data_IF_296708723788
#
_entry.id   IF_296708723788
#
_cell.length_a   1.000
_cell.length_b   1.000
_cell.length_c   1.000
_cell.angle_alpha   90.00
_cell.angle_beta   90.00
_cell.angle_gamma   90.00
#
_symmetry.space_group_name_H-M   'P 1'
#
loop_
_entity.id
_entity.type
_entity.pdbx_description
1 polymer ?
#
# COMPACT_ATOMS: atom_id res chain seq x y z
N UNK A 1 22.64 3.91 13.92
CA UNK A 1 21.51 2.85 14.61
C UNK A 1 21.01 3.95 15.36
N UNK A 2 19.96 4.63 15.25
CA UNK A 2 19.17 5.49 15.89
C UNK A 2 18.70 5.18 17.61
N UNK A 3 18.99 6.21 18.49
CA UNK A 3 18.36 6.11 19.92
C UNK A 3 16.99 5.22 19.81
N UNK A 4 15.97 6.09 19.14
CA UNK A 4 14.60 5.43 18.98
C UNK A 4 14.60 3.47 18.45
N UNK A 5 15.36 3.27 17.50
CA UNK A 5 15.47 2.07 16.98
C UNK A 5 16.00 1.24 17.84
N UNK A 6 17.23 1.63 18.63
CA UNK A 6 17.77 0.66 19.70
C UNK A 6 16.31 0.31 20.99
N UNK A 7 16.15 1.67 21.43
CA UNK A 7 14.89 1.57 22.60
C UNK A 7 13.75 0.60 21.98
N UNK A 8 13.14 0.73 20.79
CA UNK A 8 12.16 -0.37 20.42
C UNK A 8 12.58 -1.52 20.19
N UNK A 9 14.09 -1.54 19.53
CA UNK A 9 14.63 -3.37 19.62
C UNK A 9 14.36 -4.08 20.74
N UNK A 10 14.79 -3.39 21.75
CA UNK A 10 15.17 -3.64 23.21
C UNK A 10 13.39 -4.28 24.16
N UNK A 11 13.04 -3.18 23.55
CA UNK A 11 11.51 -3.72 24.42
C UNK A 11 10.81 -4.63 23.54
N UNK A 12 10.80 -4.95 22.02
CA UNK A 12 10.34 -5.64 21.54
C UNK A 12 10.98 -7.42 21.54
N UNK A 13 12.37 -7.37 21.20
CA UNK A 13 13.17 -8.61 21.69
C UNK A 13 12.51 -8.61 22.81
N UNK A 14 12.27 -7.94 24.42
CA UNK A 14 12.44 -9.25 25.39
C UNK A 14 10.86 -9.68 25.40
N UNK A 15 9.98 -9.27 24.88
CA UNK A 15 8.73 -9.71 24.86
C UNK A 15 8.42 -10.44 23.62
N UNK A 16 8.84 -10.98 22.33
CA UNK A 16 8.66 -11.41 21.34
C UNK A 16 9.38 -11.94 20.19
N UNK A 17 8.96 -12.74 19.74
CA UNK A 17 9.68 -14.02 18.98
C UNK A 17 10.24 -13.07 17.49
N UNK A 18 11.26 -12.99 17.59
CA UNK A 18 11.93 -12.11 16.66
C UNK A 18 11.96 -13.15 15.26
N UNK A 19 11.58 -13.38 14.28
CA UNK A 19 11.54 -13.88 12.97
C UNK A 19 11.97 -13.39 11.46
N UNK A 20 13.03 -14.23 11.63
CA UNK A 20 14.00 -14.12 10.35
C UNK A 20 13.13 -13.80 9.22
N UNK A 21 14.14 -13.10 8.34
CA UNK A 21 13.29 -12.53 7.01
C UNK A 21 12.73 -13.51 5.95
N UNK A 22 13.92 -14.66 5.83
CA UNK A 22 13.22 -15.85 4.96
C UNK A 22 12.01 -16.28 5.51
N UNK A 23 11.96 -16.50 6.70
CA UNK A 23 10.58 -17.40 7.38
C UNK A 23 8.99 -16.33 7.41
N UNK A 24 9.34 -15.20 7.48
CA UNK A 24 8.26 -14.27 7.35
C UNK A 24 7.96 -14.03 6.19
N UNK A 25 8.80 -13.85 5.49
CA UNK A 25 8.09 -14.62 3.63
C UNK A 25 6.91 -15.51 3.01
N UNK A 26 7.84 -16.60 4.12
CA UNK A 26 7.53 -17.69 3.71
C UNK A 26 5.76 -17.93 4.29
N UNK A 27 6.23 -17.53 5.56
CA UNK A 27 4.57 -16.70 5.93
C UNK A 27 3.58 -16.26 5.14
N UNK A 28 4.45 -15.02 5.04
CA UNK A 28 3.21 -13.97 4.32
C UNK A 28 2.43 -14.74 2.93
N UNK A 29 3.79 -15.17 2.46
CA UNK A 29 3.15 -16.03 0.85
C UNK A 29 3.10 -16.81 1.08
N UNK A 30 2.18 -18.44 1.19
CA UNK A 30 2.96 -19.62 1.33
C UNK A 30 2.52 -19.89 0.06
N UNK A 31 1.48 -19.90 -0.68
CA UNK A 31 1.31 -20.04 -1.84
C UNK A 31 1.47 -19.61 -3.23
N UNK A 32 3.11 -19.22 -2.76
CA UNK A 32 4.30 -18.61 -4.04
C UNK A 32 3.93 -19.91 -5.22
N UNK A 33 4.21 -19.12 -6.34
CA UNK A 33 4.12 -20.18 -7.40
C UNK A 33 5.72 -21.35 -7.47
N UNK A 34 5.89 -21.79 -7.90
CA UNK A 34 7.12 -22.67 -8.06
C UNK A 34 7.60 -21.90 -9.67
N UNK A 35 9.24 -21.45 -9.37
CA UNK A 35 10.36 -21.43 -10.49
C UNK A 35 10.04 -21.86 -11.94
N UNK A 36 9.77 -21.83 -12.63
CA UNK A 36 9.43 -22.20 -14.53
C UNK A 36 8.06 -22.62 -14.64
N UNK A 37 7.16 -22.79 -13.72
CA UNK A 37 5.98 -22.97 -13.83
C UNK A 37 5.38 -21.75 -14.95
N UNK A 38 4.87 -22.51 -16.58
CA UNK A 38 4.07 -22.13 -16.75
C UNK A 38 2.43 -21.85 -16.29
N UNK A 39 2.00 -20.42 -15.86
CA UNK A 39 0.85 -20.40 -15.90
C UNK A 39 0.30 -19.52 -16.39
N UNK A 40 -1.22 -19.73 -17.37
CA UNK A 40 -2.20 -18.33 -17.24
C UNK A 40 -2.05 -17.23 -16.53
N UNK A 41 -2.95 -16.68 -16.93
CA UNK A 41 -2.99 -14.99 -16.41
C UNK A 41 -3.02 -15.33 -14.76
N UNK A 42 -3.95 -16.17 -14.44
CA UNK A 42 -4.99 -15.93 -13.68
C UNK A 42 -4.70 -17.02 -12.53
N UNK A 43 -4.31 -18.22 -13.01
CA UNK A 43 -3.90 -19.32 -11.73
C UNK A 43 -3.24 -19.63 -10.39
N UNK A 44 -1.81 -18.68 -10.54
CA UNK A 44 -0.97 -18.84 -9.82
C UNK A 44 -0.03 -17.69 -9.70
N UNK A 45 -0.95 -16.63 -8.63
CA UNK A 45 0.12 -15.39 -8.54
C UNK A 45 1.08 -15.77 -7.40
N UNK A 46 1.55 -14.30 -7.85
CA UNK A 46 2.98 -14.71 -6.51
C UNK A 46 3.64 -13.22 -5.93
N UNK A 47 3.90 -13.08 -4.93
CA UNK A 47 4.87 -11.54 -4.57
C UNK A 47 6.00 -11.16 -5.73
N UNK A 48 5.88 -9.94 -5.60
CA UNK A 48 6.76 -9.50 -6.20
C UNK A 48 7.56 -8.63 -6.03
N UNK A 49 8.69 -8.67 -5.73
CA UNK A 49 9.74 -7.37 -4.84
C UNK A 49 10.87 -6.76 -5.79
N UNK A 50 10.84 -5.69 -5.06
CA UNK A 50 11.86 -4.59 -6.03
C UNK A 50 13.55 -4.79 -5.25
N UNK A 51 14.45 -4.94 -5.35
CA UNK A 51 16.12 -5.04 -5.20
C UNK A 51 16.88 -4.24 -5.84
N UNK A 52 17.52 -3.58 -5.02
CA UNK A 52 18.99 -2.82 -5.70
C UNK A 52 19.69 -3.50 -6.41
N UNK A 53 20.35 -3.89 -7.60
CA UNK A 53 21.04 -4.64 -7.70
C UNK A 53 22.73 -3.53 -8.03
N UNK A 54 23.92 -4.59 -8.63
CA UNK A 54 24.74 -3.85 -8.19
C UNK A 54 25.62 -3.04 -9.47
N UNK A 55 24.54 -2.32 -10.18
CA UNK A 55 24.33 -1.44 -11.20
C UNK A 55 23.27 -0.38 -10.36
N UNK A 56 23.45 -0.56 -9.16
CA UNK A 56 22.39 0.40 -8.69
C UNK A 56 21.45 0.85 -8.88
N UNK A 57 20.61 0.01 -9.78
CA UNK A 57 19.27 0.31 -10.04
C UNK A 57 18.23 -0.49 -9.47
N UNK A 58 16.60 -0.55 -9.56
CA UNK A 58 16.14 -1.07 -9.10
C UNK A 58 15.13 -2.42 -9.92
N UNK A 59 16.03 -3.25 -10.03
CA UNK A 59 15.47 -4.64 -10.06
C UNK A 59 13.84 -5.54 -10.06
N UNK A 60 13.49 -5.91 -10.60
CA UNK A 60 12.21 -6.70 -10.13
C UNK A 60 11.99 -7.79 -10.43
N UNK A 61 11.49 -8.70 -8.95
CA UNK A 61 11.59 -10.35 -9.20
C UNK A 61 10.18 -11.12 -8.56
N UNK A 62 10.05 -11.48 -8.99
CA UNK A 62 8.90 -13.47 -8.43
C UNK A 62 9.55 -13.35 -7.60
N UNK A 63 9.18 -13.60 -6.36
CA UNK A 63 8.88 -14.42 -4.69
C UNK A 63 8.37 -15.66 -5.41
N UNK A 64 9.08 -16.96 -6.01
CA UNK A 64 9.28 -18.39 -5.95
C UNK A 64 9.23 -19.19 -4.92
N UNK A 65 8.58 -20.36 -4.51
CA UNK A 65 8.25 -20.79 -3.31
C UNK A 65 10.06 -22.06 -3.16
N UNK A 66 10.28 -22.06 -3.99
CA UNK A 66 11.26 -23.22 -4.48
C UNK A 66 12.92 -22.65 -4.42
N UNK A 67 12.76 -21.36 -4.86
CA UNK A 67 14.03 -20.92 -5.03
C UNK A 67 14.01 -19.34 -3.65
N UNK A 68 13.37 -19.42 -2.98
CA UNK A 68 13.27 -18.22 -2.34
C UNK A 68 14.44 -17.98 -0.90
N UNK A 69 14.97 -19.43 -0.36
CA UNK A 69 16.09 -19.51 -0.11
C UNK A 69 17.26 -18.70 -0.47
N UNK A 70 17.65 -18.99 -1.80
CA UNK A 70 18.61 -18.63 -2.26
C UNK A 70 18.43 -17.04 -2.92
N UNK A 71 17.29 -16.95 -3.23
CA UNK A 71 16.42 -15.46 -3.95
C UNK A 71 16.92 -14.35 -2.86
N UNK A 72 16.48 -15.01 -1.15
CA UNK A 72 16.33 -14.00 -0.41
C UNK A 72 17.86 -13.54 0.29
N UNK A 73 18.66 -14.35 0.36
CA UNK A 73 20.27 -14.39 0.65
C UNK A 73 21.27 -13.30 -0.47
N UNK A 74 20.66 -13.96 -1.80
CA UNK A 74 21.28 -12.93 -3.08
C UNK A 74 20.79 -11.98 -2.80
N UNK A 75 19.73 -11.22 -2.59
CA UNK A 75 18.55 -10.03 -3.81
C UNK A 75 18.33 -9.14 -2.08
N UNK A 76 17.92 -9.96 -0.95
CA UNK A 76 17.04 -9.17 0.03
C UNK A 76 17.72 -9.14 1.06
N UNK A 77 18.71 -9.97 1.81
CA UNK A 77 19.49 -10.05 2.64
C UNK A 77 20.90 -9.08 2.35
N UNK A 78 20.94 -7.90 3.94
CA UNK A 78 21.74 -6.60 3.99
C UNK A 78 21.53 -5.89 2.73
N UNK A 79 20.61 -6.07 1.42
CA UNK A 79 20.87 -5.17 0.37
C UNK A 79 20.06 -3.88 1.32
N UNK A 80 20.82 -2.75 0.65
CA UNK A 80 20.53 -1.33 0.58
C UNK A 80 18.93 -1.12 0.70
N UNK A 81 18.03 -1.49 -0.54
CA UNK A 81 17.18 -1.12 -0.58
C UNK A 81 16.17 -2.29 -1.73
N UNK A 82 15.23 -2.78 -0.54
CA UNK A 82 14.10 -3.81 -0.88
C UNK A 82 13.01 -3.62 -0.93
N UNK A 83 11.81 -4.11 -1.82
CA UNK A 83 10.64 -3.14 -1.76
C UNK A 83 9.39 -4.27 -2.05
N UNK A 84 8.62 -5.02 -0.78
CA UNK A 84 7.66 -5.61 -0.79
C UNK A 84 6.38 -5.22 -0.77
N UNK A 85 4.92 -5.93 -1.05
CA UNK A 85 4.01 -5.51 -0.63
C UNK A 85 3.21 -6.54 -0.12
N UNK A 86 1.94 -6.28 0.58
CA UNK A 86 1.52 -7.36 0.92
C UNK A 86 0.55 -8.17 -0.11
N UNK A 87 0.64 -8.24 -1.10
CA UNK A 87 0.18 -8.75 -2.17
C UNK A 87 0.65 -8.96 -3.23
N UNK A 88 -0.30 -10.37 -3.90
CA UNK A 88 0.54 -11.07 -4.97
C UNK A 88 -0.14 -10.76 -5.99
N UNK A 89 0.82 -11.32 -7.40
CA UNK A 89 0.45 -10.04 -8.04
C UNK A 89 0.46 -11.42 -9.89
N UNK A 90 -0.91 -11.22 -10.69
CA UNK A 90 -0.29 -12.16 -12.13
C UNK A 90 1.21 -11.58 -13.04
N UNK A 91 1.77 -12.25 -13.26
CA UNK A 91 2.84 -11.56 -14.16
C UNK A 91 3.80 -11.14 -12.75
N UNK A 92 5.31 -10.70 -13.68
CA UNK A 92 6.44 -9.94 -13.18
C UNK A 92 5.77 -8.42 -13.09
N UNK A 93 4.68 -7.77 -12.08
CA UNK A 93 4.50 -6.65 -12.56
C UNK A 93 3.41 -6.32 -10.83
N UNK A 94 4.15 -5.34 -10.31
CA UNK A 94 3.81 -5.05 -8.83
C UNK A 94 2.84 -3.59 -8.73
N UNK A 95 2.04 -3.65 -10.00
CA UNK A 95 1.37 -2.18 -9.94
C UNK A 95 -0.51 -2.88 -9.64
N UNK A 96 -1.31 -2.30 -9.01
CA UNK A 96 -2.33 -2.48 -8.48
C UNK A 96 -3.60 -3.15 -9.69
N UNK A 97 -3.44 -3.38 -10.80
CA UNK A 97 -4.02 -3.67 -11.91
C UNK A 97 -4.09 -4.91 -12.39
N UNK A 98 -2.71 -5.43 -11.75
CA UNK A 98 -2.43 -6.72 -11.93
C UNK A 98 -2.70 -7.61 -10.25
N UNK A 99 -2.61 -6.83 -9.59
CA UNK A 99 -2.90 -7.43 -8.02
C UNK A 99 -4.06 -8.32 -8.41
N UNK A 100 -4.29 -9.59 -7.75
CA UNK A 100 -4.90 -10.62 -7.57
C UNK A 100 -5.43 -11.14 -6.35
N UNK A 101 -4.64 -11.04 -5.03
CA UNK A 101 -5.00 -11.13 -3.70
C UNK A 101 -3.98 -10.03 -2.81
N UNK A 102 -4.85 -10.39 -1.70
CA UNK A 102 -4.31 -9.68 -0.50
C UNK A 102 -4.11 -9.80 0.32
N UNK A 103 -2.22 -11.14 0.70
CA UNK A 103 -1.64 -11.63 2.12
C UNK A 103 -1.87 -10.49 3.58
N UNK A 104 -1.36 -9.72 3.32
CA UNK A 104 -1.43 -8.44 4.66
C UNK A 104 -1.74 -7.40 4.11
N UNK A 105 -2.67 -6.74 4.87
CA UNK A 105 -2.67 -5.23 5.04
C UNK A 105 -1.41 -4.45 5.89
N UNK A 106 -0.82 -3.57 5.37
CA UNK A 106 0.38 -3.15 5.91
C UNK A 106 0.20 -1.94 5.63
N UNK A 107 0.32 -1.00 7.05
CA UNK A 107 1.05 0.22 7.52
C UNK A 107 2.21 0.80 7.94
N UNK A 108 2.95 1.93 7.38
CA UNK A 108 4.09 2.38 8.10
C UNK A 108 3.78 3.82 9.08
N UNK A 109 4.06 3.81 9.86
CA UNK A 109 4.17 4.95 11.13
C UNK A 109 5.83 4.91 11.60
N UNK A 110 5.81 6.01 10.97
CA UNK A 110 7.26 7.21 11.39
C UNK A 110 7.15 7.65 12.32
N UNK A 111 8.64 7.95 12.74
CA UNK A 111 8.39 8.72 14.05
C UNK A 111 7.95 8.14 15.66
N UNK A 112 8.59 6.52 15.35
CA UNK A 112 8.14 6.01 16.90
C UNK A 112 9.32 5.88 17.46
N UNK A 113 9.02 5.90 18.72
CA UNK A 113 10.28 6.08 19.60
C UNK A 113 10.20 4.77 20.61
N UNK A 114 10.29 4.91 21.89
CA UNK A 114 9.98 3.78 23.12
C UNK A 114 8.66 4.24 23.41
N UNK A 115 8.47 5.21 23.85
CA UNK A 115 7.14 5.66 24.13
C UNK A 115 5.77 5.82 23.51
N UNK A 116 5.84 6.00 22.26
CA UNK A 116 4.93 6.13 21.04
C UNK A 116 4.83 4.58 20.62
N UNK A 117 6.13 3.41 21.33
CA UNK A 117 5.81 2.16 21.39
C UNK A 117 5.22 1.93 22.15
N UNK A 118 5.05 1.55 23.12
CA UNK A 118 4.53 1.47 24.42
C UNK A 118 3.03 1.65 24.64
N UNK A 119 2.60 3.15 24.03
CA UNK A 119 1.60 3.87 23.77
C UNK A 119 0.61 3.28 22.66
N UNK A 120 1.36 2.61 21.70
CA UNK A 120 0.73 1.68 20.69
C UNK A 120 0.01 0.29 21.18
N UNK A 121 1.37 -0.32 22.60
CA UNK A 121 0.68 -1.40 22.78
C UNK A 121 -0.25 -1.25 23.95
N UNK A 122 -0.70 -0.39 24.76
CA UNK A 122 -1.44 -0.21 25.28
C UNK A 122 -3.09 0.09 24.61
N UNK A 123 -2.75 -0.16 23.40
CA UNK A 123 -3.80 0.67 22.81
C UNK A 123 -4.51 -1.00 21.45
N UNK A 124 -3.11 -1.52 22.05
CA UNK A 124 -4.06 -3.14 21.04
C UNK A 124 -4.81 -3.59 21.26
N UNK A 125 -5.80 -4.75 20.92
CA UNK A 125 -6.44 -5.66 21.27
C UNK A 125 -7.41 -4.94 21.88
N UNK A 126 -7.89 -3.88 21.92
CA UNK A 126 -9.37 -3.35 22.90
C UNK A 126 -10.19 -3.52 22.07
N UNK A 127 -11.51 -2.90 23.05
CA UNK A 127 -13.02 -2.99 22.21
C UNK A 127 -12.35 -1.76 21.17
N UNK A 128 -13.39 -2.60 19.58
CA UNK A 128 -13.55 -1.62 18.64
C UNK A 128 -13.56 -0.07 18.90
N UNK A 129 -14.92 -0.32 19.53
CA UNK A 129 -16.23 0.70 19.72
C UNK A 129 -15.51 2.46 20.51
N UNK A 130 -14.45 1.79 21.16
CA UNK A 130 -13.47 2.68 21.76
C UNK A 130 -12.41 3.24 20.33
N UNK A 131 -12.37 5.08 20.57
CA UNK A 131 -11.59 5.49 19.19
C UNK A 131 -9.97 5.03 19.51
N UNK A 132 -9.13 4.86 20.76
CA UNK A 132 -8.61 5.28 20.64
C UNK A 132 -8.25 3.73 20.96
N UNK A 133 -8.59 2.43 20.43
CA UNK A 133 -8.08 1.18 20.86
C UNK A 133 -7.94 0.65 18.76
N UNK A 134 -6.70 0.27 18.79
CA UNK A 134 -6.24 -0.25 17.52
C UNK A 134 -6.12 -2.08 17.48
N UNK A 135 -6.16 -2.32 16.19
CA UNK A 135 -6.22 -3.87 16.29
C UNK A 135 -4.87 -4.46 16.46
N UNK A 136 -4.50 -5.05 17.03
CA UNK A 136 -3.63 -6.20 17.39
C UNK A 136 -2.79 -6.66 15.69
N UNK A 137 -1.54 -6.07 15.09
CA UNK A 137 -0.69 -6.91 14.10
C UNK A 137 -0.10 -7.71 14.44
N UNK A 138 0.13 -8.53 13.06
CA UNK A 138 0.52 -9.89 13.56
C UNK A 138 1.59 -9.92 13.54
N UNK A 139 2.65 -8.84 12.82
CA UNK A 139 4.04 -8.70 12.96
C UNK A 139 3.69 -7.31 13.18
N UNK A 140 5.25 -6.74 13.73
CA UNK A 140 5.75 -5.22 14.00
C UNK A 140 6.98 -5.42 13.70
N UNK A 141 7.63 -5.24 12.42
CA UNK A 141 8.97 -4.49 11.88
C UNK A 141 9.72 -3.30 11.95
N UNK A 142 10.69 -3.36 12.66
CA UNK A 142 11.42 -1.67 12.86
C UNK A 142 11.97 -1.40 11.43
N UNK A 143 11.70 -0.44 11.21
CA UNK A 143 11.94 -0.03 9.77
C UNK A 143 13.52 0.91 9.54
N UNK A 144 13.94 1.22 10.92
CA UNK A 144 15.12 2.45 11.32
C UNK A 144 14.39 3.84 12.05
N UNK A 145 13.32 4.52 11.85
CA UNK A 145 12.94 5.64 12.66
C UNK A 145 11.59 5.77 12.47
N UNK A 146 10.52 4.14 12.40
CA UNK A 146 9.71 4.21 12.50
C UNK A 146 9.03 2.47 12.64
N UNK A 147 7.37 1.74 12.29
CA UNK A 147 7.51 0.29 12.19
C UNK A 147 6.19 0.04 11.39
N UNK A 148 6.48 -1.18 10.41
CA UNK A 148 5.85 -1.11 9.48
C UNK A 148 4.44 -2.54 10.45
N UNK A 149 3.66 -1.95 10.59
CA UNK A 149 2.63 -3.04 11.20
C UNK A 149 2.00 -3.74 10.08
N UNK A 150 1.98 -5.28 10.16
CA UNK A 150 1.39 -6.22 9.40
C UNK A 150 0.31 -6.65 9.66
N UNK A 151 -0.56 -6.79 8.66
CA UNK A 151 -1.85 -7.27 9.34
C UNK A 151 -2.02 -8.63 8.62
N UNK A 152 -1.57 -10.09 8.56
CA UNK A 152 -1.73 -10.69 8.23
C UNK A 152 -2.85 -12.06 8.02
N UNK A 153 -3.87 -11.79 7.28
CA UNK A 153 -4.92 -12.30 6.84
C UNK A 153 -4.80 -13.69 7.04
N UNK A 154 -5.80 -14.47 7.53
CA UNK A 154 -6.00 -16.01 8.23
C UNK A 154 -6.10 -16.22 6.72
N UNK A 155 -7.27 -15.99 5.68
CA UNK A 155 -7.54 -16.53 4.24
C UNK A 155 -7.21 -15.03 3.54
N UNK A 156 -6.35 -15.29 2.18
CA UNK A 156 -6.05 -13.98 1.24
C UNK A 156 -6.95 -13.53 0.75
N UNK A 157 -7.46 -12.19 0.80
CA UNK A 157 -8.74 -11.46 0.04
C UNK A 157 -8.42 -11.46 -1.42
N UNK A 158 -9.26 -11.84 -2.22
CA UNK A 158 -9.48 -11.75 -3.53
C UNK A 158 -9.62 -10.32 -3.70
N UNK A 159 -8.98 -9.55 -5.11
CA UNK A 159 -8.59 -8.48 -5.70
C UNK A 159 -9.95 -8.01 -6.55
N UNK A 160 -10.89 -8.17 -6.47
CA UNK A 160 -11.62 -7.74 -7.72
C UNK A 160 -11.89 -6.11 -7.59
N UNK A 161 -12.05 -5.28 -8.76
CA UNK A 161 -12.04 -4.16 -8.84
C UNK A 161 -12.83 -3.09 -7.55
N UNK A 162 -13.95 -3.59 -7.24
CA UNK A 162 -14.50 -3.13 -6.27
C UNK A 162 -13.84 -3.56 -4.80
N UNK A 163 -13.55 -4.51 -4.36
CA UNK A 163 -13.05 -4.64 -3.20
C UNK A 163 -10.96 -3.76 -2.92
N UNK A 164 -10.92 -3.69 -4.38
CA UNK A 164 -9.62 -2.69 -4.39
C UNK A 164 -10.45 -1.12 -3.53
N UNK A 165 -11.06 -0.87 -4.21
CA UNK A 165 -11.76 0.79 -4.00
C UNK A 165 -11.89 0.86 -2.03
N UNK A 166 -12.81 -0.23 -2.15
CA UNK A 166 -13.46 -0.71 -0.53
C UNK A 166 -12.51 -0.76 0.30
N UNK A 167 -10.75 -2.02 -0.11
CA UNK A 167 -9.60 -1.82 0.77
C UNK A 167 -8.98 -0.49 0.81
N UNK A 168 -8.81 0.42 -0.10
CA UNK A 168 -8.10 1.47 0.20
C UNK A 168 -8.95 2.68 0.94
N UNK A 169 -10.15 2.47 1.05
CA UNK A 169 -11.17 3.31 2.50
C UNK A 169 -10.80 2.54 3.63
N UNK A 170 -10.92 1.67 3.81
CA UNK A 170 -10.59 0.84 5.21
C UNK A 170 -8.81 1.16 5.53
N UNK A 171 -8.22 1.40 4.60
CA UNK A 171 -6.93 1.14 4.67
C UNK A 171 -6.64 2.83 5.38
N UNK A 172 -7.13 4.05 4.57
CA UNK A 172 -7.38 5.35 4.89
C UNK A 172 -7.76 5.85 6.58
N UNK A 173 -8.84 5.10 6.50
CA UNK A 173 -9.89 4.94 7.78
C UNK A 173 -8.54 4.71 8.97
N UNK A 174 -8.55 3.12 9.05
CA UNK A 174 -7.46 2.51 9.96
C UNK A 174 -6.02 3.73 9.93
N UNK A 175 -5.38 4.07 8.81
CA UNK A 175 -4.01 4.77 8.81
C UNK A 175 -4.83 5.95 10.04
N UNK A 176 -5.82 6.86 9.62
CA UNK A 176 -6.08 7.34 10.41
C UNK A 176 -6.49 7.55 12.26
N UNK A 177 -7.00 6.63 12.21
CA UNK A 177 -7.19 5.48 13.30
C UNK A 177 -5.79 5.22 14.42
N UNK A 178 -4.63 4.73 13.55
CA UNK A 178 -3.37 4.65 14.02
C UNK A 178 -2.63 5.91 14.67
N UNK A 179 -2.63 6.71 13.81
CA UNK A 179 -1.48 7.60 13.49
C UNK A 179 -2.17 8.84 14.51
N UNK A 180 -1.53 9.29 15.58
CA UNK A 180 -1.67 9.83 16.45
C UNK A 180 -0.46 10.88 17.11
N UNK A 181 -0.35 12.18 16.70
CA UNK A 181 0.84 13.26 17.58
C UNK A 181 0.87 12.95 18.31
N UNK A 182 2.36 12.56 18.84
CA UNK A 182 2.52 12.62 20.58
C UNK A 182 1.96 11.47 20.68
N UNK A 183 1.32 10.87 19.97
CA UNK A 183 0.67 9.29 20.85
C UNK A 183 1.04 8.34 20.31
N UNK A 184 1.27 7.95 19.26
CA UNK A 184 1.48 7.27 17.95
C UNK A 184 2.74 7.60 17.42
N UNK A 185 2.89 8.28 17.09
CA UNK A 185 3.69 8.87 16.12
C UNK A 185 4.47 10.56 16.58
N UNK A 186 5.56 10.68 16.51
CA UNK A 186 6.06 12.09 16.37
C UNK A 186 6.07 12.68 15.80
N UNK A 187 5.31 12.22 14.58
CA UNK A 187 5.41 13.27 12.97
C UNK A 187 3.63 13.79 13.64
N UNK A 188 3.78 14.90 12.94
CA UNK A 188 2.59 15.68 12.94
C UNK A 188 1.47 15.19 11.84
N UNK A 189 2.08 15.14 10.27
CA UNK A 189 1.67 14.76 9.41
C UNK A 189 1.14 13.50 9.15
N UNK A 190 0.13 12.96 8.28
CA UNK A 190 -0.30 11.62 9.05
C UNK A 190 0.27 11.25 7.03
N UNK A 191 1.09 10.04 7.24
CA UNK A 191 1.32 9.81 5.71
C UNK A 191 0.23 8.21 5.41
N UNK A 192 -0.53 8.70 4.19
CA UNK A 192 -1.37 7.84 3.79
C UNK A 192 -0.68 7.09 2.76
N UNK A 193 -0.76 5.57 2.03
CA UNK A 193 -0.09 5.05 1.81
C UNK A 193 -0.84 4.05 0.59
N UNK A 194 -0.99 3.82 -0.32
CA UNK A 194 -1.69 3.09 -1.43
C UNK A 194 -1.95 1.27 -0.78
N UNK A 195 -2.69 0.76 -1.53
CA UNK A 195 -2.43 -0.98 -0.87
C UNK A 195 -1.76 -1.74 -1.00
N UNK A 196 -0.97 -1.47 -2.57
CA UNK A 196 0.04 -1.68 -3.15
C UNK A 196 1.55 -1.23 -3.06
N UNK A 197 1.46 -0.25 -1.82
CA UNK A 197 2.32 0.41 -1.58
C UNK A 197 3.60 -0.51 -1.31
N UNK A 198 4.90 -0.70 -1.48
CA UNK A 198 6.10 -1.30 -1.10
C UNK A 198 6.50 -1.17 -0.07
N UNK A 199 6.89 -2.07 1.16
CA UNK A 199 7.88 -1.61 1.86
C UNK A 199 9.12 -2.01 2.04
N UNK A 200 10.07 -1.93 2.75
CA UNK A 200 11.44 -2.51 2.90
C UNK A 200 11.60 -3.21 3.34
N UNK A 201 12.13 -4.37 3.23
CA UNK A 201 12.21 -6.29 3.60
C UNK A 201 12.67 -6.03 4.22
N UNK A 202 12.03 -7.40 5.32
CA UNK A 202 12.61 -8.19 6.45
C UNK A 202 13.80 -8.49 6.66
N UNK A 203 15.32 -8.28 6.90
CA UNK A 203 16.62 -8.95 6.34
C UNK A 203 17.23 -8.03 5.63
N UNK A 204 16.99 -6.75 5.40
CA UNK A 204 17.47 -5.77 4.13
C UNK A 204 18.05 -4.60 5.27
N UNK A 205 18.75 -3.81 4.83
CA UNK A 205 19.14 -2.49 5.52
C UNK A 205 18.12 -1.30 5.24
N UNK A 206 17.91 -0.40 5.90
CA UNK A 206 17.82 0.58 5.87
C UNK A 206 18.80 1.59 5.65
N UNK A 207 19.43 2.13 4.56
CA UNK A 207 20.66 2.75 4.08
C UNK A 207 20.93 4.47 4.81
N UNK A 208 19.53 4.81 5.11
CA UNK A 208 19.36 6.21 5.66
C UNK A 208 19.79 6.24 6.88
N UNK A 209 19.97 5.10 7.63
CA UNK A 209 19.73 4.65 9.56
C UNK A 209 20.72 4.01 9.46
N UNK A 210 21.89 3.43 8.53
CA UNK A 210 22.44 2.03 8.41
C UNK A 210 21.93 0.79 9.85
N UNK A 211 20.39 0.58 9.51
CA UNK A 211 19.86 -0.55 10.47
C UNK A 211 19.44 -1.38 9.53
N UNK A 212 19.35 -2.47 9.93
CA UNK A 212 18.57 -3.93 9.55
C UNK A 212 17.04 -3.56 9.98
N UNK A 213 16.40 -4.20 9.02
CA UNK A 213 14.54 -3.98 9.21
C UNK A 213 14.34 -5.77 9.94
N UNK A 214 13.85 -5.35 11.25
CA UNK A 214 13.38 -6.99 11.80
C UNK A 214 11.88 -6.82 12.34
N UNK A 215 11.87 -8.03 12.09
CA UNK A 215 10.40 -8.08 12.25
C UNK A 215 9.98 -9.48 13.68
N UNK A 216 9.26 -8.55 14.53
CA UNK A 216 8.81 -9.64 15.48
C UNK A 216 6.90 -9.70 15.68
N UNK A 217 6.54 -11.53 15.83
CA UNK A 217 5.67 -11.70 15.78
C UNK A 217 4.91 -11.42 17.59
N UNK A 218 4.07 -10.37 17.24
CA UNK A 218 3.22 -9.52 17.92
C UNK A 218 1.61 -10.18 18.41
N UNK A 219 1.00 -10.81 17.49
CA UNK A 219 -0.30 -11.25 17.28
C UNK A 219 -0.79 -12.03 16.33
N UNK A 220 -1.60 -12.65 16.39
CA UNK A 220 -2.18 -14.00 15.35
C UNK A 220 -2.77 -13.35 13.94
N UNK A 221 -2.94 -13.79 13.25
CA UNK A 221 -3.62 -13.89 11.61
C UNK A 221 -4.90 -13.24 11.95
N UNK A 222 -5.12 -12.30 11.52
CA UNK A 222 -6.45 -11.52 11.56
C UNK A 222 -7.54 -11.79 10.11
N UNK A 223 -9.11 -11.82 10.79
CA UNK A 223 -9.71 -11.83 9.89
C UNK A 223 -10.10 -10.49 9.13
N UNK A 224 -10.70 -10.17 7.48
CA UNK A 224 -11.31 -9.11 7.48
C UNK A 224 -12.61 -8.63 8.41
N UNK A 225 -13.36 -9.53 9.29
CA UNK A 225 -13.97 -9.10 9.70
C UNK A 225 -13.87 -7.94 11.05
N UNK A 226 -12.24 -8.70 11.34
CA UNK A 226 -11.79 -8.16 12.37
C UNK A 226 -10.98 -6.97 12.34
N UNK A 227 -10.60 -6.32 11.12
CA UNK A 227 -10.02 -4.97 10.84
C UNK A 227 -11.47 -4.30 10.18
N UNK A 228 -12.44 -4.99 10.14
CA UNK A 228 -13.47 -3.88 9.63
C UNK A 228 -14.17 -3.77 10.97
N UNK A 229 -13.96 -4.10 12.05
CA UNK A 229 -14.65 -3.56 13.88
C UNK A 229 -14.13 -2.77 14.14
N UNK A 230 -12.26 -2.25 13.55
CA UNK A 230 -11.69 -0.83 13.90
C UNK A 230 -12.21 -0.13 13.04
N UNK A 231 -13.06 0.17 11.40
CA UNK A 231 -13.12 0.75 11.12
C UNK A 231 -14.18 2.18 11.78
N UNK A 232 -13.61 3.39 11.28
CA UNK A 232 -14.37 4.45 12.38
C UNK A 232 -15.92 4.77 11.50
N UNK A 233 -15.56 4.92 9.90
CA UNK A 233 -16.75 4.74 9.29
C UNK A 233 -17.53 3.43 8.94
N UNK A 234 -18.94 3.46 8.95
CA UNK A 234 -19.40 2.19 8.66
C UNK A 234 -19.01 1.84 7.07
N UNK A 235 -19.10 3.07 6.27
CA UNK A 235 -18.90 2.85 5.03
C UNK A 235 -17.78 2.84 4.31
N UNK A 236 -16.36 2.39 4.96
CA UNK A 236 -15.20 2.32 4.68
C UNK A 236 -15.08 0.64 5.37
N UNK A 237 -16.07 0.07 5.44
CA UNK A 237 -16.01 -1.56 5.59
C UNK A 237 -16.22 -2.51 4.39
N UNK A 238 -14.84 -3.17 4.39
CA UNK A 238 -15.18 -4.07 3.33
C UNK A 238 -16.22 -5.31 3.21
N UNK A 239 -17.06 -5.32 2.00
CA UNK A 239 -17.90 -6.27 2.20
C UNK A 239 -17.41 -7.09 0.69
N UNK A 240 -16.70 -8.18 1.13
CA UNK A 240 -16.53 -8.76 -0.09
C UNK A 240 -17.15 -9.86 -1.08
N UNK A 241 -17.94 -9.77 -0.29
CA UNK A 241 -19.85 -10.65 -0.89
C UNK A 241 -20.52 -9.46 -2.24
N UNK A 242 -19.86 -8.03 -1.78
CA UNK A 242 -20.38 -6.79 -2.84
C UNK A 242 -20.11 -7.23 -4.14
N UNK A 243 -21.43 -7.40 -4.74
CA UNK A 243 -21.16 -8.02 -6.61
C UNK A 243 -20.80 -7.04 -7.10
N UNK A 244 -19.52 -7.18 -7.96
CA UNK A 244 -18.71 -6.41 -8.83
C UNK A 244 -19.77 -6.47 -10.11
N UNK A 245 -20.52 -5.33 -10.34
CA UNK A 245 -21.12 -5.22 -11.36
C UNK A 245 -20.79 -3.58 -11.84
N UNK A 246 -20.10 -3.25 -13.11
CA UNK A 246 -19.56 -2.31 -13.10
C UNK A 246 -20.25 -0.85 -13.33
N UNK A 247 -21.78 -1.52 -13.56
CA UNK A 247 -23.03 -1.11 -13.93
C UNK A 247 -24.20 -2.00 -14.12
N UNK A 248 -25.30 -2.00 -12.79
CA UNK A 248 -26.51 -3.04 -13.22
C UNK A 248 -27.02 -2.39 -14.05
N UNK A 249 -27.09 -1.48 -15.49
CA UNK A 249 -27.66 -1.10 -16.65
C UNK A 249 -27.47 -2.31 -17.73
N UNK A 250 -28.81 -2.33 -18.68
CA UNK A 250 -28.29 -2.76 -19.36
C UNK A 250 -27.56 -1.97 -20.70
N UNK A 251 -26.94 -2.43 -21.75
CA UNK A 251 -26.76 -1.42 -23.14
C UNK A 251 -27.93 -0.74 -22.96
N UNK A 252 -29.41 -1.07 -23.56
CA UNK A 252 -30.64 -0.66 -24.05
C UNK A 252 -30.80 0.77 -22.55
N UNK A 253 -30.42 0.22 -21.58
CA UNK A 253 -31.10 1.32 -20.24
C UNK A 253 -29.66 2.29 -20.18
N UNK A 254 -28.37 2.10 -20.43
CA UNK A 254 -27.32 2.73 -21.45
C UNK A 254 -27.51 4.07 -21.92
N UNK A 255 -27.85 3.39 -23.66
CA UNK A 255 -28.84 4.27 -24.22
C UNK A 255 -29.62 5.63 -24.11
N UNK A 256 -31.06 4.82 -23.14
CA UNK A 256 -31.27 5.67 -23.12
C UNK A 256 -30.93 6.95 -21.61
N UNK A 257 -30.49 6.74 -20.52
CA UNK A 257 -29.96 7.20 -19.39
C UNK A 257 -28.72 8.33 -19.72
N UNK A 258 -27.58 8.15 -20.79
CA UNK A 258 -26.81 8.52 -21.37
C UNK A 258 -26.75 8.30 -22.68
N UNK A 259 -27.11 9.13 -23.36
CA UNK A 259 -27.34 9.21 -25.26
C UNK A 259 -26.17 10.07 -25.66
N UNK A 260 -25.95 10.80 -24.98
CA UNK A 260 -24.57 11.26 -25.69
C UNK A 260 -23.13 10.08 -25.41
N UNK A 261 -23.01 9.45 -24.51
CA UNK A 261 -22.23 8.66 -24.24
C UNK A 261 -22.24 7.55 -25.12
N UNK A 262 -23.61 7.13 -25.43
CA UNK A 262 -23.95 5.65 -25.71
C UNK A 262 -23.48 6.31 -27.39
N UNK A 263 -23.67 7.31 -28.14
CA UNK A 263 -23.29 8.17 -29.33
C UNK A 263 -22.29 7.93 -29.78
N UNK A 264 -21.04 8.55 -28.83
CA UNK A 264 -19.65 8.88 -28.37
C UNK A 264 -18.70 7.27 -28.59
N UNK A 265 -19.05 6.91 -27.69
CA UNK A 265 -18.23 5.62 -27.19
C UNK A 265 -18.85 3.84 -28.08
N UNK A 266 -19.90 3.65 -27.82
CA UNK A 266 -20.67 2.70 -28.92
C UNK A 266 -20.91 3.06 -30.38
N UNK A 267 -21.20 4.13 -30.86
CA UNK A 267 -21.63 3.98 -32.35
C UNK A 267 -20.41 4.54 -32.93
N UNK A 268 -19.12 5.79 -32.96
CA UNK A 268 -18.69 6.45 -32.89
C UNK A 268 -17.42 5.27 -32.76
N UNK A 269 -17.24 4.56 -31.53
CA UNK A 269 -16.02 3.82 -31.31
C UNK A 269 -15.22 4.85 -30.77
N UNK A 270 -15.26 5.96 -30.47
CA UNK A 270 -14.45 7.27 -29.03
C UNK A 270 -14.54 6.78 -28.03
N UNK A 271 -13.80 5.82 -27.39
CA UNK A 271 -13.26 5.56 -26.39
C UNK A 271 -12.84 6.46 -25.18
N UNK A 272 -12.24 7.59 -25.78
CA UNK A 272 -11.30 8.76 -25.25
C UNK A 272 -12.38 9.60 -24.36
N UNK A 273 -12.03 9.67 -23.23
CA UNK A 273 -12.94 11.06 -22.33
C UNK A 273 -12.77 11.98 -22.88
N UNK A 274 -13.97 12.97 -22.60
CA UNK A 274 -14.28 14.09 -23.29
C UNK A 274 -13.39 14.96 -22.72
N UNK A 275 -12.43 15.36 -23.48
CA UNK A 275 -11.24 16.25 -23.34
C UNK A 275 -11.49 17.53 -21.99
N UNK A 276 -10.87 17.24 -21.13
CA UNK A 276 -11.80 18.78 -20.16
C UNK A 276 -11.07 19.93 -20.45
N UNK A 277 -12.16 20.32 -20.96
CA UNK A 277 -12.22 22.13 -21.42
C UNK A 277 -12.41 23.01 -20.57
N UNK A 278 -11.64 23.54 -19.82
CA UNK A 278 -11.10 24.33 -18.73
C UNK A 278 -11.09 26.19 -18.96
N UNK A 279 -10.41 25.88 -20.76
CA UNK A 279 -9.96 27.07 -21.21
C UNK A 279 -11.07 27.98 -21.53
N UNK A 280 -12.57 27.48 -21.24
CA UNK A 280 -13.55 28.60 -21.24
C UNK A 280 -14.27 28.72 -20.33
N UNK A 281 -13.66 28.40 -18.92
CA UNK A 281 -14.06 28.40 -17.19
C UNK A 281 -13.19 29.39 -16.98
N UNK A 282 -11.71 30.10 -17.66
CA UNK A 282 -11.04 30.10 -16.33
C UNK A 282 -10.50 31.53 -17.06
N UNK A 283 -10.14 31.52 -18.67
CA UNK A 283 -9.17 32.37 -19.38
C UNK A 283 -9.47 32.68 -20.38
N UNK A 284 -10.59 32.56 -21.30
CA UNK A 284 -10.86 32.71 -22.86
C UNK A 284 -9.91 31.80 -23.60
N UNK A 285 -9.78 32.54 -24.77
CA UNK A 285 -8.70 31.94 -26.04
C UNK A 285 -7.39 31.61 -25.39
N UNK A 286 -6.68 31.88 -24.61
CA UNK A 286 -5.91 31.22 -24.28
C UNK A 286 -5.35 29.27 -23.94
N UNK A 287 -4.68 29.17 -24.99
CA UNK A 287 -4.88 27.85 -24.95
C UNK A 287 -3.26 27.25 -23.90
N UNK A 288 -2.49 28.27 -23.24
CA UNK A 288 -1.98 28.07 -21.86
C UNK A 288 -1.93 28.28 -20.53
N UNK A 289 -3.44 28.77 -20.20
CA UNK A 289 -3.66 29.69 -19.20
C UNK A 289 -3.88 28.90 -18.11
N UNK A 290 -3.85 27.67 -18.32
CA UNK A 290 -3.82 26.60 -16.77
C UNK A 290 -1.78 26.23 -16.74
N UNK A 291 -1.45 26.16 -17.80
CA UNK A 291 0.10 26.19 -17.11
C UNK A 291 0.33 27.75 -16.84
N UNK A 292 0.18 28.75 -17.17
CA UNK A 292 0.82 30.35 -16.88
C UNK A 292 -0.34 30.69 -14.95
N UNK A 293 -1.59 29.52 -14.89
CA UNK A 293 -1.88 29.69 -13.16
C UNK A 293 -0.94 28.89 -12.29
N UNK A 294 -1.09 27.26 -12.74
CA UNK A 294 0.59 26.47 -12.32
C UNK A 294 1.16 27.35 -11.75
N UNK A 295 2.35 28.00 -12.97
CA UNK A 295 3.51 28.69 -12.40
C UNK A 295 3.34 29.88 -11.89
N UNK A 296 2.72 30.48 -11.60
CA UNK A 296 1.94 31.26 -10.35
C UNK A 296 2.16 30.83 -9.46
N UNK A 297 1.51 29.78 -8.58
CA UNK A 297 0.86 28.86 -7.59
C UNK A 297 2.96 28.58 -7.18
N UNK A 298 3.72 28.48 -7.70
CA UNK A 298 5.31 28.09 -7.32
C UNK A 298 5.32 28.38 -6.07
N UNK A 299 5.19 29.22 -5.95
CA UNK A 299 5.50 29.85 -4.11
C UNK A 299 4.47 29.22 -3.46
N UNK A 300 3.47 29.02 -3.37
CA UNK A 300 2.58 28.18 -2.47
C UNK A 300 2.85 26.49 -1.96
N UNK A 301 3.69 26.04 -3.17
CA UNK A 301 4.05 24.32 -3.20
C UNK A 301 5.06 24.12 -1.81
N UNK A 302 4.01 23.01 -1.03
CA UNK A 302 4.97 22.62 0.58
C UNK A 302 5.27 21.11 -0.08
N UNK A 303 6.30 20.32 0.74
CA UNK A 303 6.79 19.53 1.04
C UNK A 303 5.60 18.14 0.53
N UNK A 304 6.27 17.52 -0.11
CA UNK A 304 5.04 16.54 -0.62
C UNK A 304 3.92 16.30 -2.37
N UNK A 305 3.98 17.72 -2.24
CA UNK A 305 3.40 17.99 -3.68
C UNK A 305 4.00 18.40 -4.83
N UNK A 306 5.67 18.36 -4.34
CA UNK A 306 6.66 18.83 -5.77
C UNK A 306 6.05 17.88 -7.24
N UNK A 307 6.13 16.66 -6.71
CA UNK A 307 5.58 16.04 -8.00
C UNK A 307 4.05 16.39 -8.57
N UNK A 308 3.82 16.29 -8.08
CA UNK A 308 1.97 16.21 -8.18
C UNK A 308 2.29 18.04 -9.50
N UNK A 309 2.34 18.91 -9.00
CA UNK A 309 2.76 20.20 -9.45
C UNK A 309 3.82 20.28 -10.69
N UNK A 310 4.81 19.48 -10.71
CA UNK A 310 5.89 19.11 -11.76
C UNK A 310 5.00 18.49 -13.28
N UNK A 311 4.07 17.59 -12.89
CA UNK A 311 3.42 16.68 -13.54
C UNK A 311 2.21 17.70 -14.29
N UNK A 312 1.89 18.51 -13.14
CA UNK A 312 0.65 19.06 -13.96
C UNK A 312 0.97 20.11 -14.91
N UNK A 313 2.67 20.84 -14.28
CA UNK A 313 3.00 21.70 -15.58
C UNK A 313 3.13 20.86 -16.62
N UNK A 314 3.93 19.81 -16.50
CA UNK A 314 4.09 18.93 -17.99
C UNK A 314 3.16 18.54 -18.86
N UNK A 315 1.92 18.54 -18.37
CA UNK A 315 0.29 18.18 -18.71
C UNK A 315 -0.07 19.50 -19.34
N UNK A 316 -0.21 20.57 -18.78
CA UNK A 316 -0.44 21.77 -19.69
C UNK A 316 0.45 22.42 -20.25
N UNK A 317 1.50 22.03 -20.49
CA UNK A 317 2.64 22.89 -21.24
C UNK A 317 2.66 22.27 -22.47
N UNK A 318 2.14 21.15 -22.57
CA UNK A 318 1.60 20.30 -23.73
C UNK A 318 0.20 20.44 -24.48
#
# INVERSE_FOLDING_TARGET
>A
MTENYRGCYEYLSAQFEQVGGYDFYRELFPDNELYGVKYDDFSHPSAVYLYQGEDERLHRRKMYHDTWEKDYTEFVEQNPLTLCSGLVYRRNKNRLEHAQRMNALIFDLDGVGIGELRNLFLRFDGDPKRVRRLPMPTFLVLSGNGLHLYYVFKEPIDLYPNIKVQLKSLKYDLTFRIWEYKGTSQLKAIQYQSINQGFRMVGSINAKYGTELVAFRTGERVTLDYLNAYAIKPENRVDINKPFHPSRMTRAQAKEAYPEWYQRVVIEGNKRKKKWDIAGKVHGDDPYALYHWWLRQIGSIEGGHRYFYLMCLAIYAY
#
